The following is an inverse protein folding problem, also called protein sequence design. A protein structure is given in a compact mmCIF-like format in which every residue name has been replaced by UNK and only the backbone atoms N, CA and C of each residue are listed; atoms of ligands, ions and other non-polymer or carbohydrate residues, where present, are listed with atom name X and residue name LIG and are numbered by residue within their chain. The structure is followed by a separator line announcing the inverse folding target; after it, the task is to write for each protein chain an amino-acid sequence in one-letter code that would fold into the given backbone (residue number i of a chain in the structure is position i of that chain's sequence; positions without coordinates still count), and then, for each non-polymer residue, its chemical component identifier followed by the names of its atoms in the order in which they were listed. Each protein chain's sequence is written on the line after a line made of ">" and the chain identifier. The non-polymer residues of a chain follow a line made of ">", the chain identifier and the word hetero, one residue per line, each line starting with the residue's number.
data_IF_475136710927
#
_entry.id   IF_475136710927
#
_cell.length_a   1.000
_cell.length_b   1.000
_cell.length_c   1.000
_cell.angle_alpha   90.00
_cell.angle_beta   90.00
_cell.angle_gamma   90.00
#
_symmetry.space_group_name_H-M   'P 1'
#
loop_
_entity.id
_entity.type
_entity.pdbx_description
1 polymer ?
#
# COMPACT_ATOMS: atom_id res chain seq x y z
N UNK A 1 -8.19 -22.41 5.45
CA UNK A 1 -7.31 -22.07 6.68
C UNK A 1 -8.16 -22.69 7.73
N UNK A 2 -8.15 -22.85 8.65
CA UNK A 2 -8.97 -22.63 10.16
C UNK A 2 -7.98 -21.58 11.33
N UNK A 3 -8.41 -20.58 11.57
CA UNK A 3 -7.45 -19.56 12.36
C UNK A 3 -7.63 -19.82 13.72
N UNK A 4 -6.03 -19.57 13.86
CA UNK A 4 -5.51 -20.15 15.09
C UNK A 4 -6.08 -19.84 16.29
N UNK A 5 -7.07 -18.52 15.89
CA UNK A 5 -7.64 -17.81 16.81
C UNK A 5 -9.24 -17.75 16.64
N UNK A 6 -9.96 -18.09 17.03
CA UNK A 6 -11.75 -18.35 16.83
C UNK A 6 -12.24 -16.99 17.11
N UNK A 7 -12.58 -15.99 15.74
CA UNK A 7 -12.94 -14.73 16.07
C UNK A 7 -13.73 -14.11 17.47
N UNK A 8 -13.81 -13.56 17.85
CA UNK A 8 -14.44 -13.43 19.16
C UNK A 8 -16.11 -13.00 18.61
N UNK A 9 -17.05 -13.61 19.36
CA UNK A 9 -18.65 -13.41 18.70
C UNK A 9 -18.34 -11.75 19.44
N UNK A 10 -19.67 -11.09 18.80
CA UNK A 10 -20.30 -10.09 18.34
C UNK A 10 -20.34 -9.62 20.18
N UNK A 11 -21.04 -10.56 21.21
CA UNK A 11 -21.44 -10.56 22.25
C UNK A 11 -20.12 -10.19 23.15
N UNK A 12 -18.83 -10.86 23.12
CA UNK A 12 -17.49 -11.09 23.36
C UNK A 12 -17.21 -9.64 23.23
N UNK A 13 -17.41 -8.68 21.89
CA UNK A 13 -16.48 -7.94 21.55
C UNK A 13 -17.30 -6.50 22.36
N UNK A 14 -18.53 -6.56 22.18
CA UNK A 14 -19.54 -5.57 23.13
C UNK A 14 -19.24 -5.41 24.97
N UNK A 15 -18.74 -6.88 25.10
CA UNK A 15 -17.92 -6.88 26.91
C UNK A 15 -16.79 -6.36 26.86
N UNK A 16 -15.88 -6.71 25.99
CA UNK A 16 -14.68 -6.06 25.97
C UNK A 16 -14.20 -4.76 25.57
N UNK A 17 -15.45 -4.08 25.10
CA UNK A 17 -15.33 -2.47 25.03
C UNK A 17 -16.18 -1.73 26.09
N UNK A 18 -17.09 -2.54 26.46
CA UNK A 18 -17.13 -1.90 28.21
C UNK A 18 -16.56 -2.04 29.07
N UNK A 19 -16.11 -3.32 29.19
CA UNK A 19 -14.69 -3.25 30.44
C UNK A 19 -13.25 -2.20 30.32
N UNK A 20 -13.03 -2.08 29.31
CA UNK A 20 -11.92 -1.91 28.67
C UNK A 20 -11.77 -0.06 28.08
N UNK A 21 -12.57 -0.01 28.00
CA UNK A 21 -12.98 1.09 26.75
C UNK A 21 -12.50 0.77 25.56
N UNK A 22 -11.88 0.23 25.03
CA UNK A 22 -10.99 0.36 23.43
C UNK A 22 -11.59 -0.48 22.67
N UNK A 23 -12.21 0.59 21.91
CA UNK A 23 -13.24 0.45 20.79
C UNK A 23 -11.89 -0.06 19.39
N UNK A 24 -12.39 -1.22 18.25
CA UNK A 24 -11.94 -1.61 17.38
C UNK A 24 -11.04 -0.43 16.61
N UNK A 25 -9.68 -0.49 16.45
CA UNK A 25 -9.05 0.50 15.24
C UNK A 25 -10.04 0.22 13.73
N UNK A 26 -10.68 1.21 13.82
CA UNK A 26 -11.37 1.36 12.47
C UNK A 26 -10.73 1.92 11.17
N UNK A 27 -9.40 1.60 10.20
CA UNK A 27 -9.24 2.37 9.52
C UNK A 27 -9.61 2.98 8.47
N UNK A 28 -9.21 4.50 9.10
CA UNK A 28 -9.47 5.52 8.07
C UNK A 28 -9.08 5.37 6.83
N UNK A 29 -10.35 5.43 5.91
CA UNK A 29 -10.12 5.03 4.38
C UNK A 29 -9.55 6.89 3.70
N UNK A 30 -8.24 6.85 3.45
CA UNK A 30 -8.08 8.62 2.67
C UNK A 30 -9.27 8.52 1.43
N UNK A 31 -9.47 9.88 1.51
CA UNK A 31 -10.78 10.04 0.78
C UNK A 31 -10.65 9.73 -1.01
N UNK A 32 -11.66 8.85 -1.89
CA UNK A 32 -11.19 8.30 -2.87
C UNK A 32 -10.50 9.92 -3.73
N UNK A 33 -10.63 10.81 -3.69
CA UNK A 33 -9.55 11.39 -4.69
C UNK A 33 -8.13 11.82 -4.81
N UNK A 34 -7.68 11.24 -3.33
CA UNK A 34 -6.67 11.01 -3.27
C UNK A 34 -5.98 9.31 -3.87
N UNK A 35 -6.33 8.58 -4.27
CA UNK A 35 -6.35 7.28 -4.45
C UNK A 35 -6.31 7.49 -6.00
N UNK A 36 -5.14 7.40 -6.70
CA UNK A 36 -5.00 6.75 -8.18
C UNK A 36 -5.32 5.85 -9.23
N UNK A 37 -5.94 4.72 -7.96
CA UNK A 37 -6.69 3.60 -8.62
C UNK A 37 -8.42 4.02 -8.93
N UNK A 38 -8.70 4.55 -8.21
CA UNK A 38 -9.96 5.50 -8.08
C UNK A 38 -10.43 6.38 -9.45
N UNK A 39 -11.14 6.44 -10.17
CA UNK A 39 -11.78 7.52 -11.24
C UNK A 39 -11.99 8.82 -10.67
N UNK A 40 -12.39 9.02 -9.45
CA UNK A 40 -12.48 10.12 -8.54
C UNK A 40 -10.98 11.33 -8.46
N UNK A 41 -9.76 10.61 -8.39
CA UNK A 41 -8.71 10.99 -8.50
C UNK A 41 -8.68 11.30 -10.00
N UNK A 42 -8.70 10.96 -10.87
CA UNK A 42 -8.63 11.56 -12.10
C UNK A 42 -9.56 12.51 -12.31
N UNK A 43 -10.88 12.28 -12.07
CA UNK A 43 -11.84 13.87 -12.14
C UNK A 43 -11.32 14.65 -11.60
N UNK A 44 -10.96 14.69 -10.29
CA UNK A 44 -10.19 15.88 -9.66
C UNK A 44 -8.89 16.34 -10.31
N UNK A 45 -7.91 15.71 -10.99
CA UNK A 45 -6.29 16.19 -11.49
C UNK A 45 -6.76 16.51 -12.97
N UNK A 46 -8.28 16.33 -13.54
CA UNK A 46 -8.58 16.62 -14.82
C UNK A 46 -8.63 18.41 -15.30
N UNK A 47 -9.20 19.13 -14.30
CA UNK A 47 -9.84 20.87 -14.46
C UNK A 47 -8.30 21.28 -13.46
N UNK A 48 -7.41 20.55 -12.68
CA UNK A 48 -5.48 21.20 -12.80
C UNK A 48 -5.10 21.37 -13.86
N UNK A 49 -4.97 20.26 -14.72
CA UNK A 49 -4.44 20.00 -16.23
C UNK A 49 -4.97 20.36 -17.03
N UNK A 50 -6.38 20.82 -17.38
CA UNK A 50 -6.72 21.44 -18.48
C UNK A 50 -6.55 23.53 -18.14
N UNK A 51 -6.84 23.56 -16.76
CA UNK A 51 -6.46 25.08 -16.18
C UNK A 51 -4.86 25.28 -16.65
N UNK A 52 -3.79 24.24 -16.57
CA UNK A 52 -2.40 24.30 -16.78
C UNK A 52 -2.55 24.59 -18.04
N UNK A 53 -3.04 23.46 -18.74
CA UNK A 53 -2.77 23.81 -19.96
C UNK A 53 -3.16 24.78 -20.74
N UNK A 54 -4.42 25.48 -20.50
CA UNK A 54 -4.85 26.95 -20.73
C UNK A 54 -4.18 27.97 -20.52
N UNK A 55 -3.54 27.51 -19.39
CA UNK A 55 -2.83 29.19 -18.91
C UNK A 55 -1.45 29.35 -19.86
N UNK A 56 -0.73 28.08 -19.55
CA UNK A 56 0.12 27.70 -20.49
C UNK A 56 0.30 28.60 -21.71
N UNK A 57 -0.81 27.95 -22.70
CA UNK A 57 -0.86 28.07 -23.93
C UNK A 57 -1.52 30.23 -23.77
N UNK A 58 -1.87 30.87 -23.07
CA UNK A 58 -2.82 31.74 -22.99
C UNK A 58 -1.51 32.56 -22.34
N UNK A 59 -0.32 32.76 -21.43
CA UNK A 59 0.43 33.18 -20.66
C UNK A 59 1.59 33.88 -21.63
N UNK A 60 2.13 33.63 -23.13
CA UNK A 60 2.58 34.47 -23.77
C UNK A 60 1.68 35.72 -24.07
N UNK A 61 0.54 35.43 -24.79
CA UNK A 61 -0.56 36.20 -25.43
C UNK A 61 -0.70 37.76 -24.26
N UNK A 62 -0.56 37.22 -22.93
CA UNK A 62 -0.95 37.90 -21.74
C UNK A 62 0.53 38.63 -21.20
N UNK A 63 1.57 38.05 -21.77
CA UNK A 63 3.00 38.90 -21.02
C UNK A 63 3.61 37.93 -20.43
N UNK A 64 2.59 37.02 -19.89
CA UNK A 64 3.05 36.02 -19.02
C UNK A 64 4.27 35.12 -18.79
N UNK A 65 4.85 34.80 -18.07
CA UNK A 65 5.88 33.86 -18.25
C UNK A 65 5.37 32.38 -17.67
N UNK A 66 5.49 31.15 -18.97
CA UNK A 66 4.87 29.95 -19.04
C UNK A 66 4.78 29.03 -17.54
N UNK A 67 6.30 29.39 -16.87
CA UNK A 67 6.67 28.92 -15.46
C UNK A 67 6.18 27.50 -14.70
N UNK A 68 4.79 28.98 -14.05
CA UNK A 68 4.32 28.47 -12.95
C UNK A 68 3.40 27.25 -13.79
N UNK A 69 2.52 27.35 -15.15
CA UNK A 69 1.71 26.45 -15.89
C UNK A 69 2.57 25.27 -16.05
N UNK A 70 3.65 25.32 -16.51
CA UNK A 70 4.73 24.25 -16.52
C UNK A 70 5.31 23.32 -15.69
N UNK A 71 5.25 24.07 -14.44
CA UNK A 71 5.63 23.28 -13.09
C UNK A 71 4.17 22.63 -12.41
N UNK A 72 3.42 23.50 -12.55
CA UNK A 72 1.79 22.85 -12.28
C UNK A 72 1.74 21.18 -12.93
N UNK A 73 1.98 21.46 -14.87
CA UNK A 73 1.98 20.30 -15.06
C UNK A 73 2.83 19.11 -14.61
N UNK A 74 4.10 19.91 -14.50
CA UNK A 74 5.45 18.80 -14.15
C UNK A 74 4.61 18.03 -12.96
N UNK A 75 4.20 18.89 -11.84
CA UNK A 75 4.01 18.03 -10.98
C UNK A 75 3.08 17.27 -10.54
N UNK A 76 1.75 17.42 -11.33
CA UNK A 76 0.56 16.40 -11.15
C UNK A 76 0.94 14.95 -11.75
N UNK A 77 1.85 14.76 -12.81
CA UNK A 77 2.59 13.34 -13.23
C UNK A 77 3.79 12.79 -11.75
N UNK A 78 4.32 13.63 -10.93
CA UNK A 78 5.30 13.29 -9.98
C UNK A 78 4.51 12.99 -8.72
N UNK A 79 3.53 13.69 -8.10
CA UNK A 79 2.57 13.26 -7.32
C UNK A 79 2.05 12.13 -7.50
N UNK A 80 1.15 12.06 -9.12
CA UNK A 80 0.77 10.29 -9.13
C UNK A 80 1.79 9.65 -8.84
N UNK A 81 2.70 9.62 -9.53
CA UNK A 81 4.15 8.68 -9.49
C UNK A 81 4.28 8.15 -7.96
N UNK A 82 4.49 9.19 -7.32
CA UNK A 82 5.11 9.32 -5.85
C UNK A 82 3.63 8.64 -4.94
N UNK A 83 2.40 8.42 -5.54
CA UNK A 83 1.43 8.25 -4.85
C UNK A 83 1.17 7.14 -5.14
N UNK A 84 1.43 6.27 -6.54
CA UNK A 84 1.45 5.00 -6.76
C UNK A 84 2.58 4.31 -6.02
N UNK A 85 3.54 4.86 -5.88
CA UNK A 85 4.87 4.37 -5.08
C UNK A 85 5.23 4.44 -3.71
N UNK A 86 3.61 4.81 -3.05
CA UNK A 86 4.23 5.15 -1.80
C UNK A 86 3.53 4.09 -1.26
N UNK A 87 4.52 3.66 -0.16
CA UNK A 87 4.43 2.54 0.46
C UNK A 87 2.73 2.28 1.71
N UNK A 88 2.40 3.42 1.77
CA UNK A 88 1.41 3.08 2.35
C UNK A 88 -0.32 2.90 1.37
N UNK A 89 0.29 3.13 0.35
CA UNK A 89 -0.70 2.17 -0.19
C UNK A 89 -0.49 0.37 -0.50
N UNK A 90 0.48 0.20 0.28
CA UNK A 90 0.33 -1.63 0.32
C UNK A 90 -0.47 -1.70 1.59
N UNK A 91 -1.05 -1.12 2.45
CA UNK A 91 -1.53 -1.15 3.86
C UNK A 91 -2.70 -1.32 3.46
N UNK A 92 -3.78 -0.35 2.28
CA UNK A 92 -4.91 -0.33 1.64
C UNK A 92 -5.48 -1.68 1.62
N UNK A 93 -6.29 -2.41 2.46
CA UNK A 93 -7.30 -3.35 1.84
C UNK A 93 -8.31 -3.12 0.56
N UNK A 94 -7.68 -2.84 -0.35
CA UNK A 94 -8.27 -2.68 -1.69
C UNK A 94 -8.78 -3.35 -2.22
N UNK A 95 -9.40 -3.67 -2.96
CA UNK A 95 -9.34 -4.59 -4.61
C UNK A 95 -7.91 -4.73 -5.06
N UNK A 96 -6.89 -4.88 -4.96
CA UNK A 96 -5.60 -5.19 -5.56
C UNK A 96 -5.20 -6.78 -5.41
N UNK A 97 -4.63 -7.47 -6.40
CA UNK A 97 -4.18 -8.56 -6.06
C UNK A 97 -3.59 -8.91 -4.97
N UNK A 98 -3.84 -10.62 -4.49
CA UNK A 98 -3.63 -10.85 -3.29
C UNK A 98 -2.23 -10.57 -3.01
N UNK A 99 -1.28 -10.29 -2.25
CA UNK A 99 -0.05 -9.59 -2.03
C UNK A 99 0.85 -11.45 -1.86
N UNK A 100 1.78 -11.65 -2.03
CA UNK A 100 2.56 -12.75 -1.91
C UNK A 100 3.01 -12.72 -0.52
N UNK A 101 3.82 -13.48 -0.14
CA UNK A 101 4.42 -13.88 1.44
C UNK A 101 5.52 -13.01 1.64
N UNK A 102 6.62 -13.26 0.77
CA UNK A 102 7.44 -11.88 0.93
C UNK A 102 7.49 -10.59 0.82
N UNK A 103 6.04 -10.64 -0.38
CA UNK A 103 5.93 -8.67 0.10
C UNK A 103 4.93 -8.18 1.00
N UNK A 104 4.44 -9.56 2.16
CA UNK A 104 4.40 -9.86 3.39
C UNK A 104 5.48 -9.15 4.37
N UNK A 105 6.62 -10.07 3.89
CA UNK A 105 7.31 -10.05 5.00
C UNK A 105 8.37 -8.71 4.62
N UNK A 106 8.25 -7.92 3.56
CA UNK A 106 9.04 -6.64 3.69
C UNK A 106 8.47 -5.69 4.61
N UNK A 107 7.12 -5.65 5.26
CA UNK A 107 6.72 -4.65 6.41
C UNK A 107 7.04 -4.99 7.61
N UNK A 108 7.47 -6.32 7.58
CA UNK A 108 7.32 -7.23 9.18
C UNK A 108 8.68 -7.60 9.09
N UNK A 109 9.88 -6.35 9.71
CA UNK A 109 10.96 -6.88 9.61
C UNK A 109 11.65 -8.02 10.63
N UNK A 110 10.96 -8.24 11.93
CA UNK A 110 11.03 -9.36 12.97
C UNK A 110 10.74 -10.96 12.33
N UNK A 111 9.10 -10.66 11.45
CA UNK A 111 8.74 -11.78 11.07
C UNK A 111 9.75 -12.15 9.57
N UNK A 112 10.26 -11.35 9.21
CA UNK A 112 11.08 -11.37 7.69
C UNK A 112 12.79 -11.99 8.20
N UNK A 113 13.06 -11.64 9.54
CA UNK A 113 14.45 -11.98 10.03
C UNK A 113 14.32 -13.57 9.92
N UNK A 114 12.91 -13.45 11.54
CA UNK A 114 12.07 -15.28 12.12
C UNK A 114 12.49 -16.36 10.55
N UNK A 115 11.72 -15.52 9.41
CA UNK A 115 11.13 -16.54 7.92
C UNK A 115 12.57 -17.21 7.27
N UNK A 116 13.75 -16.02 7.20
CA UNK A 116 15.01 -16.11 6.58
C UNK A 116 15.40 -17.25 7.53
N UNK A 117 15.77 -17.33 9.45
CA UNK A 117 15.95 -17.96 9.57
C UNK A 117 15.46 -19.60 9.48
N UNK A 118 14.07 -19.87 9.55
CA UNK A 118 13.48 -20.97 9.16
C UNK A 118 14.11 -21.29 8.09
N UNK A 119 13.59 -20.78 6.79
CA UNK A 119 14.65 -21.47 5.54
C UNK A 119 15.81 -21.60 5.95
N UNK A 120 16.52 -20.98 6.32
CA UNK A 120 18.56 -22.17 6.44
C UNK A 120 18.08 -22.98 7.26
N UNK A 121 17.17 -23.63 8.62
CA UNK A 121 17.33 -24.18 9.12
C UNK A 121 16.90 -25.42 7.98
N UNK A 122 15.28 -25.17 7.53
CA UNK A 122 15.31 -26.10 6.63
C UNK A 122 16.20 -26.63 5.05
N UNK A 123 16.70 -25.97 4.71
CA UNK A 123 17.49 -26.31 3.67
C UNK A 123 18.55 -27.13 4.31
N UNK A 124 19.53 -26.81 5.24
CA UNK A 124 20.25 -27.51 5.92
C UNK A 124 19.68 -29.01 6.67
N UNK A 125 18.71 -29.08 6.64
CA UNK A 125 17.23 -30.82 7.29
C UNK A 125 18.01 -31.44 5.70
N UNK A 126 17.47 -30.54 4.78
CA UNK A 126 16.96 -31.53 3.46
C UNK A 126 18.34 -31.60 2.78
N UNK A 127 19.46 -30.79 2.95
CA UNK A 127 21.00 -31.61 2.90
C UNK A 127 21.27 -32.77 3.47
N UNK A 128 21.34 -32.55 4.77
CA UNK A 128 21.58 -33.87 5.74
C UNK A 128 20.49 -34.88 4.97
N UNK A 129 19.23 -34.94 5.29
CA UNK A 129 18.65 -36.15 4.18
C UNK A 129 18.71 -36.58 3.24
N UNK A 130 19.36 -35.42 2.44
CA UNK A 130 19.71 -36.21 0.78
C UNK A 130 21.13 -36.75 1.35
N UNK A 131 22.08 -36.26 2.10
CA UNK A 131 23.41 -36.99 2.18
C UNK A 131 23.19 -38.67 2.62
N UNK A 132 22.37 -38.70 3.86
CA UNK A 132 21.80 -39.61 4.38
C UNK A 132 21.37 -41.04 3.25
N UNK A 133 20.62 -40.18 2.63
CA UNK A 133 19.82 -41.45 1.58
C UNK A 133 20.74 -41.59 0.06
N UNK A 134 21.79 -40.99 0.52
CA UNK A 134 23.23 -41.21 -0.82
C UNK A 134 23.70 -42.16 0.00
N UNK A 135 23.99 -42.50 0.67
CA UNK A 135 24.89 -43.84 1.53
C UNK A 135 23.98 -44.95 1.75
N UNK A 136 22.95 -44.98 1.60
CA UNK A 136 21.88 -45.89 1.62
C UNK A 136 21.88 -46.80 0.62
#
# INVERSE_FOLDING_TARGET
>A
MNPLVTPMTPEEKAKFEAETGLVPYTPVKAPNYCNPNHISYHLFNLPIIAASLAGYYYAPKLHMPRTAFAVSLALVPIFYAVSLHHKEKRYTYDSGPRKTLEEHLEFYPITRRAWNRAVTIREAEIEEIKARKATT
#
